data_IF_576362440937
#
_entry.id   IF_576362440937
#
_cell.length_a   1.000
_cell.length_b   1.000
_cell.length_c   1.000
_cell.angle_alpha   90.00
_cell.angle_beta   90.00
_cell.angle_gamma   90.00
#
_symmetry.space_group_name_H-M   'P 1'
#
loop_
_entity.id
_entity.type
_entity.pdbx_description
1 polymer ?
#
# COMPACT_ATOMS: atom_id res chain seq x y z
N UNK A 1 -26.32 11.51 -17.81
CA UNK A 1 -26.27 9.85 -17.49
C UNK A 1 -25.62 9.94 -16.12
N UNK A 2 -26.03 9.65 -14.80
CA UNK A 2 -25.45 9.84 -13.84
C UNK A 2 -24.88 8.78 -13.54
N UNK A 3 -23.46 9.06 -13.71
CA UNK A 3 -22.44 7.58 -13.67
C UNK A 3 -22.39 7.47 -12.21
N UNK A 4 -23.17 5.77 -12.07
CA UNK A 4 -23.42 5.60 -10.81
C UNK A 4 -22.05 4.51 -10.89
N UNK A 5 -21.31 5.05 -10.08
CA UNK A 5 -20.13 5.03 -9.13
C UNK A 5 -20.24 2.70 -8.94
N UNK A 6 -19.68 1.86 -9.45
CA UNK A 6 -20.21 0.81 -9.21
C UNK A 6 -20.23 0.51 -7.31
N UNK A 7 -21.66 0.44 -7.14
CA UNK A 7 -22.21 -0.14 -5.49
C UNK A 7 -21.84 -1.81 -5.51
N UNK A 8 -21.56 -1.82 -6.96
CA UNK A 8 -22.11 -3.90 -6.68
C UNK A 8 -20.51 -4.17 -7.03
N UNK A 9 -20.24 -5.06 -5.92
CA UNK A 9 -20.06 -6.33 -5.53
C UNK A 9 -18.54 -6.13 -5.43
N UNK A 10 -18.03 -6.20 -3.68
CA UNK A 10 -16.92 -6.49 -3.58
C UNK A 10 -15.27 -6.56 -3.75
N UNK A 11 -15.31 -5.76 -5.01
CA UNK A 11 -13.80 -5.38 -5.51
C UNK A 11 -13.26 -4.29 -4.46
N UNK A 12 -12.62 -4.33 -3.57
CA UNK A 12 -12.11 -3.65 -2.60
C UNK A 12 -11.34 -2.96 -3.77
N UNK A 13 -11.00 -1.96 -3.30
CA UNK A 13 -10.47 -0.94 -4.07
C UNK A 13 -9.11 -1.20 -3.67
N UNK A 14 -8.44 -2.13 -4.35
CA UNK A 14 -7.22 -2.79 -3.79
C UNK A 14 -5.78 -1.14 -4.76
N UNK A 15 -5.76 -0.35 -4.34
CA UNK A 15 -4.66 0.45 -4.61
C UNK A 15 -3.82 0.23 -3.76
N UNK A 16 -3.04 -0.98 -4.20
CA UNK A 16 -2.26 -1.60 -3.14
C UNK A 16 -0.88 -0.18 -2.25
N UNK A 17 -0.72 -0.98 -0.94
CA UNK A 17 0.21 -0.53 -0.34
C UNK A 17 0.88 -1.68 0.27
N UNK A 18 2.22 -2.58 0.08
CA UNK A 18 2.81 -3.39 0.45
C UNK A 18 3.99 -3.09 0.54
N UNK A 19 4.14 -1.84 0.96
CA UNK A 19 5.40 -1.39 1.34
C UNK A 19 6.55 -1.40 2.35
N UNK A 20 6.05 -1.61 3.44
CA UNK A 20 6.59 -1.51 5.33
C UNK A 20 6.69 -3.03 5.53
N UNK A 21 6.11 -4.25 5.15
CA UNK A 21 5.68 -6.10 5.12
C UNK A 21 6.54 -6.40 5.43
N UNK A 22 7.26 -6.37 4.42
CA UNK A 22 8.28 -8.24 4.36
C UNK A 22 9.36 -7.27 5.01
N UNK A 23 10.13 -6.63 5.35
CA UNK A 23 11.40 -6.19 6.37
C UNK A 23 10.84 -6.66 7.37
N UNK A 24 9.35 -7.07 8.02
CA UNK A 24 8.87 -7.65 9.52
C UNK A 24 9.08 -9.05 9.34
N UNK A 25 8.61 -9.18 7.91
CA UNK A 25 8.27 -10.38 8.09
C UNK A 25 9.74 -11.50 8.13
N UNK A 26 10.57 -10.68 7.43
CA UNK A 26 11.83 -11.54 7.60
C UNK A 26 12.24 -11.47 8.56
N UNK A 27 12.10 -10.64 9.30
CA UNK A 27 12.47 -10.94 10.83
C UNK A 27 11.71 -11.76 12.13
N UNK A 28 11.27 -12.54 11.38
CA UNK A 28 10.33 -14.10 11.89
C UNK A 28 11.41 -15.19 12.12
N UNK A 29 11.97 -14.74 13.44
CA UNK A 29 12.42 -15.24 13.47
C UNK A 29 12.44 -17.21 13.31
N UNK A 30 13.59 -18.21 12.98
CA UNK A 30 13.47 -19.36 12.18
C UNK A 30 13.44 -20.52 13.42
N UNK A 31 12.94 -20.21 14.91
CA UNK A 31 12.51 -20.87 15.97
C UNK A 31 10.91 -21.49 15.79
N UNK A 32 10.51 -20.34 14.79
CA UNK A 32 9.21 -20.83 14.66
C UNK A 32 9.14 -22.54 14.26
N UNK A 33 9.98 -22.98 13.47
CA UNK A 33 10.34 -24.30 12.93
C UNK A 33 10.69 -25.48 14.19
N UNK A 34 11.00 -24.94 14.96
CA UNK A 34 11.56 -25.51 16.65
C UNK A 34 10.38 -25.49 18.09
N UNK A 35 8.94 -26.79 17.64
CA UNK A 35 8.04 -26.79 18.12
C UNK A 35 8.36 -26.44 20.03
N UNK A 36 7.59 -25.62 20.34
CA UNK A 36 7.86 -25.05 21.40
C UNK A 36 8.21 -26.05 22.62
N UNK A 37 9.50 -25.81 22.72
CA UNK A 37 9.77 -26.92 23.78
C UNK A 37 10.75 -25.84 25.15
N UNK A 38 10.44 -24.90 25.85
CA UNK A 38 10.62 -25.14 27.27
C UNK A 38 12.09 -24.50 27.90
N UNK A 39 13.36 -23.91 26.79
CA UNK A 39 14.08 -23.13 26.93
C UNK A 39 14.44 -22.42 25.82
N UNK A 40 13.95 -21.45 25.41
CA UNK A 40 14.12 -20.06 24.52
C UNK A 40 14.59 -19.22 25.57
N UNK A 41 16.42 -18.72 25.89
CA UNK A 41 16.56 -17.72 27.10
C UNK A 41 15.88 -16.21 26.96
N UNK A 42 15.50 -16.40 26.02
CA UNK A 42 15.16 -14.63 25.44
C UNK A 42 13.23 -14.76 25.05
N UNK A 43 12.61 -13.62 25.01
CA UNK A 43 11.44 -13.66 24.93
C UNK A 43 11.41 -13.70 23.08
N UNK A 44 9.92 -14.12 22.88
CA UNK A 44 9.74 -13.21 21.33
C UNK A 44 10.47 -11.91 20.62
N UNK A 45 10.07 -10.99 21.75
CA UNK A 45 9.97 -9.73 21.39
C UNK A 45 11.70 -9.44 21.42
N UNK A 46 12.67 -9.92 22.41
CA UNK A 46 13.57 -9.75 22.39
C UNK A 46 14.43 -10.38 21.26
N UNK A 47 14.03 -11.53 20.74
CA UNK A 47 14.59 -11.50 19.72
C UNK A 47 14.33 -11.50 18.80
N UNK A 48 13.02 -10.66 18.40
CA UNK A 48 13.06 -9.39 17.28
C UNK A 48 13.61 -8.27 17.15
N UNK A 49 13.74 -7.76 18.51
CA UNK A 49 14.66 -6.84 18.50
C UNK A 49 15.94 -6.61 18.21
N UNK A 50 16.67 -8.09 18.56
CA UNK A 50 18.12 -8.57 18.05
C UNK A 50 17.86 -9.24 16.81
N UNK A 51 17.51 -9.33 15.97
CA UNK A 51 17.15 -9.77 14.41
C UNK A 51 16.61 -7.94 13.68
N UNK A 52 16.08 -7.19 14.48
CA UNK A 52 16.03 -5.79 13.67
C UNK A 52 17.31 -4.90 13.63
N UNK A 53 18.17 -5.41 14.67
CA UNK A 53 19.70 -4.88 14.77
C UNK A 53 20.78 -5.60 13.69
N UNK A 54 20.18 -6.56 13.77
CA UNK A 54 21.65 -7.45 12.38
C UNK A 54 21.01 -6.68 10.67
N UNK A 55 22.56 -5.76 10.30
CA UNK A 55 22.60 -5.52 9.66
C UNK A 55 22.39 -6.18 7.77
N UNK A 56 22.76 -7.67 8.48
CA UNK A 56 22.77 -8.81 7.53
C UNK A 56 21.37 -8.79 7.17
N UNK A 57 20.45 -8.53 8.05
CA UNK A 57 19.07 -8.64 7.72
C UNK A 57 18.46 -7.65 6.36
N UNK A 58 18.75 -6.62 7.05
CA UNK A 58 18.44 -5.23 6.05
C UNK A 58 18.85 -5.67 4.50
N UNK A 59 20.36 -6.30 4.43
CA UNK A 59 21.03 -6.63 3.48
C UNK A 59 20.31 -7.75 2.34
N UNK A 60 19.96 -8.48 3.56
CA UNK A 60 18.83 -9.90 2.91
C UNK A 60 17.54 -9.20 2.21
N UNK A 61 16.85 -8.41 2.50
CA UNK A 61 15.32 -7.66 2.44
C UNK A 61 16.19 -6.75 1.26
N UNK A 62 17.20 -6.45 0.85
CA UNK A 62 17.36 -5.62 -0.38
C UNK A 62 17.78 -6.56 -1.91
N UNK A 63 18.15 -7.07 -1.61
CA UNK A 63 18.80 -8.20 -1.76
C UNK A 63 17.68 -9.21 -2.69
N UNK A 64 16.81 -9.39 -1.62
CA UNK A 64 15.73 -10.39 -2.18
C UNK A 64 14.45 -9.63 -2.71
N UNK A 65 14.25 -8.11 -2.24
CA UNK A 65 12.81 -8.12 -2.73
C UNK A 65 13.24 -6.88 -3.73
N UNK A 66 14.36 -6.35 -4.17
CA UNK A 66 14.50 -5.91 -5.49
C UNK A 66 15.17 -5.78 -6.45
N UNK A 67 15.07 -5.78 -7.73
CA UNK A 67 15.76 -5.88 -9.06
C UNK A 67 17.68 -5.42 -8.88
N UNK A 68 18.15 -6.69 -9.21
CA UNK A 68 19.98 -6.13 -9.15
C UNK A 68 20.40 -4.75 -9.96
N UNK A 69 21.26 -4.90 -9.92
CA UNK A 69 21.86 -3.71 -10.45
C UNK A 69 20.94 -2.17 -9.84
N UNK A 70 20.75 -1.54 -9.08
CA UNK A 70 19.98 -0.83 -8.32
C UNK A 70 21.28 0.41 -8.41
N UNK A 71 21.25 1.75 -8.53
CA UNK A 71 22.12 2.79 -8.15
C UNK A 71 22.43 2.80 -6.83
N UNK A 72 23.99 3.05 -6.38
CA UNK A 72 24.22 2.84 -5.11
C UNK A 72 23.25 3.83 -3.93
N UNK A 73 23.02 5.14 -4.64
CA UNK A 73 22.21 6.03 -3.86
C UNK A 73 21.00 5.65 -3.74
N UNK A 74 20.26 5.07 -4.76
CA UNK A 74 19.06 4.81 -4.34
C UNK A 74 19.00 3.08 -3.56
N UNK A 75 19.98 2.05 -3.40
CA UNK A 75 20.46 1.22 -2.20
C UNK A 75 20.52 1.94 -0.86
N UNK A 76 21.43 2.83 -1.21
CA UNK A 76 21.34 3.72 0.44
C UNK A 76 20.35 4.27 1.00
N UNK A 77 19.47 4.98 0.29
CA UNK A 77 18.30 5.28 0.49
C UNK A 77 17.08 4.47 1.17
N UNK A 78 17.06 3.50 0.70
CA UNK A 78 16.24 1.76 0.75
C UNK A 78 16.96 1.13 2.49
N UNK A 79 18.17 1.20 2.29
CA UNK A 79 18.65 0.81 3.35
C UNK A 79 18.33 1.77 4.69
N UNK A 80 18.07 3.04 4.62
CA UNK A 80 18.35 4.23 5.35
C UNK A 80 16.80 4.24 6.13
N UNK A 81 16.09 3.39 4.94
CA UNK A 81 14.32 3.56 5.42
C UNK A 81 14.02 2.10 5.86
N UNK A 82 14.92 1.11 5.57
CA UNK A 82 14.31 -0.11 6.17
C UNK A 82 14.64 -0.42 7.77
N UNK A 83 16.30 0.36 7.78
CA UNK A 83 17.43 0.45 9.46
C UNK A 83 16.66 1.57 10.30
N UNK A 84 15.92 2.53 9.73
CA UNK A 84 15.15 3.29 10.70
C UNK A 84 13.86 3.10 10.74
N UNK A 85 13.38 1.88 10.15
CA UNK A 85 11.89 1.20 10.57
C UNK A 85 12.23 0.05 11.08
N UNK A 86 13.02 -0.46 11.15
CA UNK A 86 13.34 -1.90 12.01
C UNK A 86 13.90 -1.63 13.51
N UNK A 87 14.63 -0.38 13.41
CA UNK A 87 15.57 0.15 14.82
C UNK A 87 14.11 0.95 15.61
N UNK A 88 12.91 1.70 15.12
CA UNK A 88 11.77 1.91 15.58
C UNK A 88 11.65 1.24 17.01
N UNK A 89 11.32 1.73 18.31
CA UNK A 89 11.32 1.17 19.62
C UNK A 89 9.58 0.79 19.39
N UNK A 90 8.33 1.07 18.70
CA UNK A 90 7.54 0.41 18.70
C UNK A 90 7.16 -0.59 17.87
N UNK A 91 7.96 -0.91 16.99
CA UNK A 91 7.89 -1.77 15.84
C UNK A 91 8.42 -3.40 16.35
N UNK A 92 8.57 -3.59 17.15
CA UNK A 92 9.30 -4.45 18.07
C UNK A 92 7.71 -5.19 18.81
N UNK A 93 7.30 -3.94 19.44
CA UNK A 93 6.09 -4.60 19.77
C UNK A 93 4.87 -5.06 19.27
N UNK A 94 4.44 -4.34 18.24
CA UNK A 94 3.60 -4.50 17.80
C UNK A 94 3.75 -5.32 16.76
N UNK A 95 4.74 -5.68 16.08
CA UNK A 95 5.27 -7.51 15.50
C UNK A 95 5.48 -8.29 16.29
N UNK A 96 5.95 -8.02 17.66
CA UNK A 96 5.83 -9.46 18.80
C UNK A 96 3.71 -9.92 19.04
N UNK A 97 2.91 -8.66 18.98
CA UNK A 97 1.50 -8.76 19.36
C UNK A 97 0.76 -9.72 18.22
N UNK A 98 1.66 -9.23 16.54
CA UNK A 98 0.98 -10.24 15.85
C UNK A 98 1.80 -11.29 15.60
N UNK A 99 3.02 -11.82 16.08
CA UNK A 99 3.29 -13.16 16.06
C UNK A 99 3.09 -14.01 17.03
N UNK A 100 3.19 -13.84 18.25
CA UNK A 100 2.88 -14.69 19.39
C UNK A 100 1.71 -15.56 19.30
N UNK A 101 0.68 -14.58 19.38
CA UNK A 101 -0.65 -16.24 19.03
C UNK A 101 -0.52 -17.33 17.95
N UNK A 102 0.36 -16.71 16.92
CA UNK A 102 0.25 -17.35 15.41
C UNK A 102 1.19 -18.58 15.96
N UNK A 103 2.49 -17.94 16.96
CA UNK A 103 3.66 -19.34 17.50
C UNK A 103 2.57 -19.79 18.48
N UNK A 104 2.24 -19.32 19.33
CA UNK A 104 1.34 -20.40 19.96
C UNK A 104 0.49 -21.05 19.81
N UNK A 105 -0.24 -20.59 18.15
CA UNK A 105 -0.83 -21.94 17.08
C UNK A 105 -0.10 -22.90 16.90
N UNK A 106 1.20 -22.84 17.08
CA UNK A 106 2.12 -23.43 15.64
C UNK A 106 1.94 -23.25 14.55
N UNK A 107 1.60 -22.02 14.32
CA UNK A 107 1.58 -21.99 12.86
C UNK A 107 2.72 -21.94 11.75
N UNK A 108 2.68 -22.47 10.75
CA UNK A 108 3.60 -22.52 9.73
C UNK A 108 4.62 -21.31 9.71
N UNK A 109 5.78 -21.29 9.40
CA UNK A 109 6.54 -19.79 9.49
C UNK A 109 6.19 -19.13 8.10
N UNK A 110 5.61 -19.98 6.87
CA UNK A 110 5.10 -19.03 5.53
C UNK A 110 3.38 -18.50 5.93
N UNK A 111 2.90 -18.90 6.46
CA UNK A 111 1.92 -18.74 7.23
C UNK A 111 2.17 -17.29 8.22
N UNK A 112 2.52 -17.28 9.10
CA UNK A 112 3.06 -16.33 10.11
C UNK A 112 3.76 -15.38 9.29
N UNK A 113 4.89 -15.24 8.43
CA UNK A 113 5.45 -14.36 7.61
C UNK A 113 3.89 -13.47 6.27
N UNK A 114 3.39 -14.48 6.02
CA UNK A 114 2.15 -13.74 5.11
C UNK A 114 1.11 -12.68 5.96
N UNK A 115 1.35 -13.25 7.29
CA UNK A 115 -0.38 -12.68 8.36
C UNK A 115 0.80 -11.20 8.75
N UNK A 116 2.28 -11.29 9.20
CA UNK A 116 2.70 -9.87 9.23
C UNK A 116 2.82 -9.60 8.16
N UNK A 117 3.44 -9.48 7.23
CA UNK A 117 3.03 -9.04 5.79
C UNK A 117 1.62 -8.40 5.72
N UNK A 118 0.67 -8.91 5.38
CA UNK A 118 -0.62 -8.23 5.21
C UNK A 118 -0.53 -6.84 6.69
N UNK A 119 -0.58 -7.39 7.67
CA UNK A 119 -0.56 -6.66 9.25
C UNK A 119 -0.52 -5.41 8.59
N UNK A 120 1.13 -5.43 8.50
CA UNK A 120 1.59 -4.32 8.71
C UNK A 120 1.50 -3.41 7.43
N UNK A 121 1.09 -4.12 6.16
CA UNK A 121 0.58 -3.23 5.01
C UNK A 121 -0.49 -2.73 5.19
N UNK A 122 -1.46 -3.54 6.14
CA UNK A 122 -3.00 -2.54 6.68
C UNK A 122 -2.85 -1.46 7.80
N UNK A 123 -1.91 -1.90 8.27
CA UNK A 123 -1.28 -0.34 9.75
C UNK A 123 -0.67 0.91 8.61
N UNK A 124 -0.02 0.25 7.81
CA UNK A 124 0.62 1.43 7.14
C UNK A 124 -0.28 2.09 6.20
N UNK A 125 -1.18 1.33 5.60
CA UNK A 125 -2.42 2.04 4.78
C UNK A 125 -3.70 2.75 5.65
N UNK A 126 -4.16 2.25 7.02
CA UNK A 126 -4.55 2.80 8.48
C UNK A 126 -3.81 4.02 8.41
N UNK A 127 -2.38 4.15 8.33
CA UNK A 127 -1.23 5.46 8.89
C UNK A 127 -2.31 6.40 7.66
N UNK A 128 -2.16 6.17 6.49
CA UNK A 128 -2.36 7.24 5.25
C UNK A 128 -3.65 7.93 6.33
N UNK A 129 -5.03 7.37 6.34
CA UNK A 129 -5.69 8.12 6.72
C UNK A 129 -5.59 9.05 8.31
N UNK A 130 -3.96 8.95 8.99
CA UNK A 130 -3.97 9.99 10.14
C UNK A 130 -2.94 10.88 9.40
N UNK A 131 -2.53 10.74 7.71
CA UNK A 131 -1.77 11.93 7.43
C UNK A 131 -2.46 13.10 7.34
N UNK A 132 -1.53 14.71 6.60
CA UNK A 132 -2.21 16.02 6.43
C UNK A 132 -2.74 15.11 5.22
N UNK A 133 -3.98 15.96 4.31
CA UNK A 133 -4.51 15.73 3.19
C UNK A 133 -3.84 16.11 2.07
N UNK A 134 -2.60 16.80 1.77
CA UNK A 134 -1.37 16.87 0.94
C UNK A 134 -0.18 15.81 0.95
N UNK A 135 -0.32 15.15 1.78
CA UNK A 135 0.61 14.11 1.99
C UNK A 135 -0.53 13.01 1.53
N UNK A 136 -1.41 13.10 1.80
CA UNK A 136 -2.47 11.59 1.39
C UNK A 136 -2.21 11.77 -0.42
N UNK A 137 -2.93 13.13 -0.99
CA UNK A 137 -2.79 13.33 -2.13
C UNK A 137 -1.67 13.46 -3.05
N UNK A 138 -0.20 13.47 -2.18
CA UNK A 138 1.03 13.36 -3.00
C UNK A 138 1.10 11.59 -3.37
N UNK A 139 0.42 11.16 -2.05
CA UNK A 139 1.10 9.18 -2.23
C UNK A 139 -0.41 8.88 -3.31
N UNK A 140 -1.28 9.41 -3.27
CA UNK A 140 -2.17 8.86 -4.46
C UNK A 140 -1.53 9.50 -6.33
N UNK A 141 -1.01 10.73 -6.13
CA UNK A 141 -0.48 10.87 -7.75
C UNK A 141 0.88 10.40 -7.79
N UNK A 142 1.65 9.50 -6.89
CA UNK A 142 2.49 8.49 -6.85
C UNK A 142 1.88 7.33 -7.42
N UNK A 143 0.82 6.86 -6.58
CA UNK A 143 0.23 5.41 -7.06
C UNK A 143 -0.30 5.64 -8.32
N UNK A 144 -0.72 6.52 -9.28
CA UNK A 144 -0.82 6.66 -10.07
C UNK A 144 -0.11 6.73 -10.99
N UNK A 145 0.88 7.41 -11.21
CA UNK A 145 2.56 7.58 -11.93
C UNK A 145 2.57 5.68 -11.89
N UNK A 146 2.96 5.10 -11.00
CA UNK A 146 2.64 3.62 -10.62
C UNK A 146 2.16 2.79 -11.65
N UNK A 147 1.05 2.95 -11.87
CA UNK A 147 -0.05 2.16 -12.64
C UNK A 147 -0.46 2.31 -13.97
N UNK A 148 0.10 3.71 -14.47
CA UNK A 148 0.72 3.95 -15.59
C UNK A 148 2.31 3.51 -16.18
N UNK A 149 2.92 3.37 -15.30
CA UNK A 149 4.64 2.73 -15.62
C UNK A 149 4.26 1.17 -15.77
N UNK A 150 3.63 0.51 -15.26
CA UNK A 150 3.66 -0.80 -15.40
C UNK A 150 2.49 -1.44 -16.29
N UNK A 151 2.78 -2.87 -16.90
CA UNK A 151 1.99 -2.66 -18.16
C UNK A 151 0.33 -3.13 -18.22
N UNK A 152 -0.43 -2.53 -19.28
CA UNK A 152 -1.37 -2.68 -19.01
C UNK A 152 -2.32 -3.39 -18.37
N UNK A 153 -1.74 -5.25 -18.85
CA UNK A 153 -2.68 -6.14 -18.54
C UNK A 153 -2.39 -6.20 -16.98
N UNK A 154 -1.08 -5.79 -15.97
CA UNK A 154 -1.53 -5.99 -14.71
C UNK A 154 -1.86 -4.87 -14.00
N UNK A 155 -1.88 -3.50 -14.59
CA UNK A 155 -2.63 -2.53 -13.92
C UNK A 155 -4.45 -3.37 -14.28
N UNK A 156 -5.10 -3.69 -14.96
CA UNK A 156 -5.71 -4.39 -15.54
C UNK A 156 -6.21 -5.42 -14.02
N UNK A 157 -5.36 -6.48 -14.28
CA UNK A 157 -5.70 -7.15 -12.74
C UNK A 157 -5.66 -6.36 -11.63
N UNK A 158 -4.61 -5.53 -11.36
CA UNK A 158 -4.89 -4.21 -10.28
C UNK A 158 -5.93 -3.42 -9.70
N UNK A 159 -6.41 -3.19 -10.51
CA UNK A 159 -8.11 -2.63 -10.91
C UNK A 159 -9.25 -3.64 -10.37
N UNK A 160 -8.80 -4.70 -10.98
CA UNK A 160 -9.96 -5.80 -10.90
C UNK A 160 -9.45 -6.52 -9.80
N UNK A 161 -8.78 -6.22 -8.27
CA UNK A 161 -8.33 -7.17 -7.60
C UNK A 161 -7.84 -8.87 -7.80
N UNK A 162 -7.31 -8.46 -9.02
CA UNK A 162 -7.10 -9.91 -9.61
C UNK A 162 -5.53 -10.16 -9.16
N UNK A 163 -4.77 -9.15 -8.78
CA UNK A 163 -2.87 -9.60 -7.67
C UNK A 163 -3.33 -9.97 -6.96
N UNK A 164 -2.46 -11.40 -6.68
CA UNK A 164 -1.73 -11.89 -5.25
C UNK A 164 -0.85 -10.81 -4.73
N UNK A 165 -0.66 -10.61 -3.54
CA UNK A 165 0.09 -10.19 -2.48
C UNK A 165 1.53 -10.34 -3.01
N UNK A 166 1.91 -11.30 -3.40
CA UNK A 166 3.86 -11.45 -4.15
C UNK A 166 4.03 -10.55 -5.66
N UNK A 167 2.50 -10.89 -6.40
CA UNK A 167 2.60 -9.99 -7.57
C UNK A 167 2.28 -8.79 -7.24
N UNK A 168 1.79 -8.07 -6.69
CA UNK A 168 1.55 -6.47 -6.43
C UNK A 168 2.47 -6.11 -5.85
N UNK A 169 3.79 -6.75 -5.01
CA UNK A 169 5.25 -6.10 -4.33
C UNK A 169 6.06 -6.19 -5.50
N UNK A 170 5.72 -7.16 -6.16
CA UNK A 170 7.07 -7.30 -7.62
C UNK A 170 6.89 -5.88 -8.54
N UNK A 171 5.64 -5.94 -8.68
CA UNK A 171 5.27 -4.36 -9.36
C UNK A 171 5.67 -3.49 -8.94
N UNK A 172 5.67 -2.90 -7.36
CA UNK A 172 5.68 -2.02 -6.85
C UNK A 172 7.15 -2.20 -6.44
N UNK A 173 8.12 -2.86 -6.23
CA UNK A 173 9.52 -2.83 -6.05
C UNK A 173 10.39 -2.67 -7.70
N UNK A 174 9.78 -3.09 -8.49
CA UNK A 174 10.07 -2.69 -9.85
C UNK A 174 9.92 -1.36 -10.14
N UNK A 175 8.47 -0.59 -9.71
CA UNK A 175 8.67 0.71 -10.14
C UNK A 175 9.61 1.28 -9.10
N UNK A 176 9.65 1.02 -7.95
CA UNK A 176 11.31 1.60 -6.80
C UNK A 176 12.29 1.70 -7.72
N UNK A 177 12.59 1.02 -8.31
CA UNK A 177 13.99 0.69 -8.93
C UNK A 177 13.74 1.64 -9.94
N UNK A 178 13.21 2.00 -10.70
CA UNK A 178 13.18 3.14 -11.82
C UNK A 178 12.68 4.23 -11.20
N UNK A 179 12.03 4.71 -10.64
CA UNK A 179 11.31 5.61 -10.06
C UNK A 179 12.02 6.91 -10.20
N UNK A 180 12.56 7.97 -9.99
CA UNK A 180 13.20 9.39 -9.56
C UNK A 180 13.39 9.06 -8.54
N UNK A 181 14.94 9.68 -7.95
CA UNK A 181 15.28 9.33 -6.71
C UNK A 181 14.38 10.25 -5.86
N UNK A 182 14.35 11.74 -6.09
CA UNK A 182 13.54 12.43 -4.98
C UNK A 182 12.06 12.21 -4.65
N UNK A 183 11.30 11.31 -5.85
CA UNK A 183 10.42 10.61 -5.88
C UNK A 183 10.38 9.84 -4.86
N UNK A 184 10.99 8.47 -5.02
CA UNK A 184 11.31 7.25 -3.97
C UNK A 184 11.64 8.26 -2.58
N UNK A 185 12.63 9.45 -2.53
CA UNK A 185 11.95 9.26 -1.22
C UNK A 185 11.06 9.84 -0.67
N UNK A 186 10.46 10.98 -1.47
CA UNK A 186 9.11 11.24 -1.06
C UNK A 186 7.87 10.17 -0.30
N UNK A 187 7.99 9.54 -1.88
CA UNK A 187 6.99 7.84 -1.31
C UNK A 187 7.69 7.29 0.07
N UNK A 188 9.21 6.98 0.46
CA UNK A 188 9.58 6.35 1.49
C UNK A 188 9.51 7.13 2.72
N UNK A 189 9.05 9.02 2.44
CA UNK A 189 8.79 9.30 3.94
C UNK A 189 7.43 9.40 3.95
N UNK A 190 6.30 9.10 2.84
CA UNK A 190 5.08 9.10 3.72
C UNK A 190 4.64 7.74 3.85
N UNK A 191 5.68 6.89 4.24
CA UNK A 191 5.23 5.19 4.30
C UNK A 191 5.61 5.48 5.85
N UNK A 192 6.76 5.92 5.78
CA UNK A 192 7.12 6.16 7.56
C UNK A 192 6.74 7.03 8.19
N UNK A 193 6.12 7.98 7.56
CA UNK A 193 5.03 8.86 8.66
C UNK A 193 3.64 8.09 8.89
N UNK A 194 3.33 7.33 7.70
CA UNK A 194 1.73 6.88 7.57
C UNK A 194 1.77 5.69 8.40
N UNK A 195 2.96 4.56 8.61
CA UNK A 195 3.46 3.41 9.59
C UNK A 195 3.46 4.25 11.06
N UNK A 196 4.41 5.10 11.42
CA UNK A 196 4.99 5.64 12.58
C UNK A 196 3.41 6.46 13.46
N UNK A 197 2.85 6.89 12.36
CA UNK A 197 1.15 7.68 13.16
C UNK A 197 0.50 6.25 13.74
N UNK A 198 -0.07 5.80 12.56
CA UNK A 198 -0.33 4.43 13.22
C UNK A 198 -0.51 3.86 14.64
N UNK A 199 1.23 3.49 14.37
CA UNK A 199 2.14 2.62 15.83
C UNK A 199 1.31 4.08 16.85
N UNK A 200 1.66 5.09 16.70
CA UNK A 200 1.41 6.11 17.49
C UNK A 200 -0.09 6.08 18.20
N UNK A 201 -0.91 5.62 17.05
CA UNK A 201 -2.61 6.06 17.21
C UNK A 201 -2.68 7.32 17.19
N UNK A 202 -2.02 8.18 16.72
CA UNK A 202 -2.20 9.78 16.34
C UNK A 202 -1.54 10.21 15.19
N UNK A 203 -2.09 11.04 14.49
CA UNK A 203 -3.91 11.99 15.16
C UNK A 203 -5.05 10.60 14.77
N UNK A 204 -6.17 10.79 15.07
CA UNK A 204 -7.31 10.37 15.03
C UNK A 204 -7.44 9.76 13.23
N UNK A 205 -7.54 8.78 13.18
CA UNK A 205 -7.69 8.26 11.54
C UNK A 205 -9.15 9.09 11.18
N UNK A 206 -8.89 9.59 10.07
CA UNK A 206 -10.06 10.33 9.42
C UNK A 206 -10.42 9.23 7.95
N UNK A 207 -11.74 9.54 7.79
CA UNK A 207 -12.86 8.29 6.91
C UNK A 207 -13.82 8.77 6.78
N UNK A 208 -14.47 8.53 5.71
CA UNK A 208 -16.10 8.79 5.49
C UNK A 208 -16.59 7.89 4.95
N UNK A 209 -17.89 7.04 5.00
CA UNK A 209 -18.25 5.91 4.30
C UNK A 209 -19.22 6.03 3.14
N UNK A 210 -18.96 7.54 3.17
CA UNK A 210 -20.44 7.39 1.68
C UNK A 210 -19.77 9.31 1.31
N UNK A 211 -19.58 9.75 0.03
CA UNK A 211 -19.80 10.80 -0.34
C UNK A 211 -20.71 11.67 0.04
N UNK A 212 -20.87 12.81 0.54
CA UNK A 212 -21.79 14.05 0.66
C UNK A 212 -22.18 14.34 -0.75
N UNK A 213 -23.29 14.60 -0.67
CA UNK A 213 -24.05 14.95 -2.45
C UNK A 213 -23.19 16.45 -3.17
N UNK A 214 -22.17 17.25 -2.46
CA UNK A 214 -21.87 18.55 -3.44
C UNK A 214 -20.19 17.65 -3.89
N UNK A 215 -19.98 16.70 -2.88
CA UNK A 215 -18.59 16.03 -3.65
C UNK A 215 -19.08 15.16 -4.83
N UNK A 216 -19.89 14.36 -4.62
CA UNK A 216 -20.55 13.70 -5.68
C UNK A 216 -20.84 14.38 -7.13
N UNK A 217 -21.45 15.49 -6.62
CA UNK A 217 -21.69 16.24 -8.56
C UNK A 217 -20.30 17.09 -8.43
N UNK A 218 -19.50 17.14 -7.87
CA UNK A 218 -18.00 17.72 -8.30
C UNK A 218 -17.04 16.90 -8.80
N UNK A 219 -17.21 16.02 -8.11
CA UNK A 219 -17.09 14.66 -9.18
C UNK A 219 -17.00 14.12 -10.36
N UNK A 220 -18.36 14.40 -10.26
CA UNK A 220 -19.29 13.62 -11.89
C UNK A 220 -18.62 14.78 -12.81
N UNK A 221 -18.54 16.11 -12.54
CA UNK A 221 -18.56 17.27 -13.19
C UNK A 221 -16.91 17.40 -13.92
N UNK A 222 -15.70 17.02 -12.64
CA UNK A 222 -14.63 16.66 -13.19
C UNK A 222 -14.54 15.29 -13.72
N UNK A 223 -15.29 14.34 -13.65
CA UNK A 223 -15.21 12.76 -14.80
C UNK A 223 -15.66 13.17 -16.06
N UNK A 224 -16.50 13.80 -16.16
CA UNK A 224 -17.08 14.44 -17.39
C UNK A 224 -16.01 14.98 -18.45
N UNK A 225 -15.47 16.06 -17.97
CA UNK A 225 -14.30 16.91 -18.51
C UNK A 225 -12.85 16.20 -18.78
N UNK A 226 -12.56 14.77 -17.80
CA UNK A 226 -11.59 14.41 -18.12
C UNK A 226 -11.98 13.30 -19.67
N UNK A 227 -13.47 12.18 -19.00
CA UNK A 227 -13.79 11.62 -20.06
C UNK A 227 -13.93 12.06 -21.49
N UNK A 228 -14.20 13.22 -21.66
CA UNK A 228 -14.13 13.96 -22.69
C UNK A 228 -12.79 14.27 -23.52
N UNK A 229 -11.85 13.48 -23.06
CA UNK A 229 -10.55 13.34 -24.12
C UNK A 229 -10.36 11.93 -24.00
N UNK A 230 -11.29 11.54 -23.68
CA UNK A 230 -11.49 9.55 -24.58
C UNK A 230 -11.70 9.54 -25.66
N UNK A 231 -11.84 8.31 -26.50
CA UNK A 231 -12.04 7.92 -27.63
C UNK A 231 -13.84 8.20 -27.23
N UNK A 232 -15.36 8.27 -27.80
CA UNK A 232 -16.74 8.40 -27.29
C UNK A 232 -16.51 7.07 -27.12
N UNK A 233 -17.40 7.38 -25.75
CA UNK A 233 -17.97 5.65 -25.45
C UNK A 233 -17.37 5.08 -24.79
N UNK A 234 -16.00 5.39 -25.01
CA UNK A 234 -15.28 4.44 -23.95
C UNK A 234 -15.35 3.94 -22.42
N UNK A 235 -14.92 5.34 -21.69
CA UNK A 235 -15.61 5.50 -20.74
C UNK A 235 -17.04 4.53 -19.97
N UNK A 236 -18.07 5.33 -21.00
CA UNK A 236 -19.50 4.28 -20.69
C UNK A 236 -19.18 2.96 -20.89
N UNK A 237 -18.65 2.11 -21.83
CA UNK A 237 -18.12 0.90 -21.99
C UNK A 237 -17.64 -0.06 -21.07
N UNK A 238 -16.06 1.06 -21.30
CA UNK A 238 -15.42 0.59 -19.43
C UNK A 238 -15.61 0.21 -18.52
N UNK A 239 -16.55 1.39 -18.34
CA UNK A 239 -17.18 1.26 -16.59
C UNK A 239 -18.42 -0.04 -16.28
N UNK A 240 -19.36 -0.07 -17.95
CA UNK A 240 -20.31 -1.08 -17.91
C UNK A 240 -19.66 -2.47 -17.92
N UNK A 241 -18.51 -2.45 -18.30
CA UNK A 241 -18.03 -3.85 -18.33
C UNK A 241 -16.57 -4.26 -18.29
N UNK A 242 -16.05 -3.51 -17.13
CA UNK A 242 -14.68 -3.74 -16.26
C UNK A 242 -13.58 -5.23 -16.79
N UNK A 243 -14.46 -6.14 -16.80
CA UNK A 243 -14.05 -7.62 -16.83
C UNK A 243 -13.59 -7.92 -18.63
N UNK A 244 -14.47 -6.84 -19.60
CA UNK A 244 -14.79 -7.00 -20.76
C UNK A 244 -13.78 -6.31 -21.05
N UNK A 245 -13.02 -5.18 -20.68
CA UNK A 245 -12.75 -3.86 -21.45
C UNK A 245 -11.28 -4.25 -21.91
N UNK A 246 -10.58 -3.74 -23.10
CA UNK A 246 -9.22 -3.67 -22.93
C UNK A 246 -8.35 -3.44 -21.90
N UNK A 247 -7.21 -3.85 -21.82
CA UNK A 247 -6.18 -3.44 -20.40
C UNK A 247 -6.40 -2.03 -20.76
N UNK A 248 -5.50 -1.63 -21.74
CA UNK A 248 -5.26 -0.17 -21.58
C UNK A 248 -6.25 0.74 -21.54
N UNK A 249 -7.59 0.46 -21.94
CA UNK A 249 -8.76 1.21 -21.99
C UNK A 249 -8.98 1.67 -20.23
N UNK A 250 -9.47 0.28 -19.88
CA UNK A 250 -9.40 0.35 -18.18
C UNK A 250 -8.71 1.07 -17.33
N UNK A 251 -7.27 0.92 -17.82
CA UNK A 251 -6.44 1.64 -17.08
C UNK A 251 -6.24 2.81 -17.47
N UNK A 252 -6.65 3.54 -18.64
CA UNK A 252 -6.74 4.99 -18.85
C UNK A 252 -7.89 5.60 -18.10
N UNK A 253 -9.19 4.25 -17.98
CA UNK A 253 -10.57 5.30 -17.89
C UNK A 253 -10.30 5.22 -16.10
N UNK A 254 -9.69 4.32 -15.59
CA UNK A 254 -9.15 4.42 -14.03
C UNK A 254 -8.35 5.11 -13.32
N UNK A 255 -7.73 5.93 -14.10
CA UNK A 255 -6.39 6.12 -13.70
C UNK A 255 -7.08 8.11 -14.00
N UNK A 256 -8.00 8.31 -15.30
CA UNK A 256 -8.34 9.55 -15.37
C UNK A 256 -9.51 9.90 -14.07
N UNK A 257 -10.61 8.91 -13.84
CA UNK A 257 -11.55 8.43 -12.43
C UNK A 257 -10.60 9.33 -11.36
N UNK A 258 -9.52 8.18 -10.93
CA UNK A 258 -8.70 9.09 -9.85
C UNK A 258 -8.19 10.15 -9.93
N UNK A 259 -7.41 11.17 -11.00
CA UNK A 259 -7.75 12.28 -11.17
C UNK A 259 -8.30 13.10 -11.16
N UNK A 260 -9.80 12.93 -11.45
CA UNK A 260 -10.97 13.50 -10.89
C UNK A 260 -11.25 14.07 -10.22
N UNK A 261 -11.01 13.00 -8.99
CA UNK A 261 -11.04 13.26 -7.69
C UNK A 261 -9.85 14.33 -6.93
N UNK A 262 -8.72 13.77 -7.76
CA UNK A 262 -7.74 14.82 -6.90
C UNK A 262 -7.40 15.99 -8.00
N UNK A 263 -8.46 16.39 -8.74
CA UNK A 263 -8.59 17.94 -9.39
C UNK A 263 -9.74 18.52 -8.70
N UNK A 264 -10.48 18.04 -7.70
CA UNK A 264 -11.40 18.72 -6.57
C UNK A 264 -10.89 19.95 -5.97
N UNK A 265 -11.86 20.98 -5.63
CA UNK A 265 -11.29 21.62 -4.35
C UNK A 265 -10.58 21.61 -3.32
N UNK A 266 -9.98 21.63 -3.01
CA UNK A 266 -9.49 21.31 -1.77
C UNK A 266 -10.03 20.46 -0.66
N UNK A 267 -11.45 21.40 -0.12
CA UNK A 267 -12.09 20.90 0.65
C UNK A 267 -12.83 19.92 0.44
N UNK A 268 -13.50 19.56 -0.88
CA UNK A 268 -13.49 17.95 -1.78
C UNK A 268 -12.93 17.11 -1.60
N UNK A 269 -11.96 17.37 -2.31
CA UNK A 269 -10.49 16.44 -2.25
C UNK A 269 -10.57 16.02 -0.86
N UNK A 270 -10.74 16.30 0.42
CA UNK A 270 -10.05 16.20 1.35
C UNK A 270 -11.15 14.78 1.78
N UNK A 271 -12.77 15.27 1.40
CA UNK A 271 -13.52 14.40 1.42
C UNK A 271 -13.43 13.00 0.64
N UNK A 272 -13.03 13.03 -0.53
CA UNK A 272 -13.25 12.39 -1.97
C UNK A 272 -12.01 11.30 -1.11
N UNK A 273 -10.59 11.81 -0.75
CA UNK A 273 -9.19 11.07 -0.60
C UNK A 273 -9.95 10.21 1.24
N UNK A 274 -10.44 10.72 2.06
CA UNK A 274 -11.32 10.08 3.01
C UNK A 274 -11.96 9.17 3.33
N UNK A 275 -13.00 8.98 2.17
CA UNK A 275 -13.56 8.23 1.02
C UNK A 275 -12.70 6.80 0.68
N UNK A 276 -11.69 6.89 -0.36
CA UNK A 276 -10.82 6.31 -0.51
C UNK A 276 -10.20 5.02 0.57
N UNK A 277 -9.98 6.47 1.58
CA UNK A 277 -9.06 5.08 2.63
C UNK A 277 -10.07 4.57 3.50
N UNK A 278 -11.11 4.76 3.83
CA UNK A 278 -12.21 4.50 4.80
C UNK A 278 -12.26 2.66 3.89
N UNK A 279 -12.09 2.47 2.25
CA UNK A 279 -12.18 1.58 1.94
C UNK A 279 -11.30 -0.10 2.43
N UNK A 280 -10.28 0.72 3.16
CA UNK A 280 -9.28 0.18 3.58
C UNK A 280 -9.68 -1.08 4.84
N UNK A 281 -10.30 -0.21 5.90
CA UNK A 281 -10.90 -1.00 7.09
C UNK A 281 -12.14 -1.90 6.89
N UNK A 282 -12.49 -2.35 5.80
CA UNK A 282 -14.20 -2.73 5.25
C UNK A 282 -13.59 -4.05 4.92
#
# INVERSE_FOLDING_TARGET
>A
MIFSIPRSGRGRASCAALFTAWALAAAVPAFAQRGVATQAPMSVEQEIVRSFKDPALVERILRDQYPAGMSAEREALLRQFLTRIMTDERVAPFVTRIISPMLQAKMPRDQIRRQVEETVTAAQMRGLSRLPPDRVTQFFQLVMTMTQSIPAADCKKLFLSQLDAQSMRKLERGFQATMPIAELQNLLSIYQQAFEAELRDSPPRRGRKELDPPVQEALEKSMARRFAKLAPGTAARVLAKPEQADAAQLCTVYVEMTRAGLDLPQALRVQYLDLLLSQVDS
#
